data_IF_502707673738
#
_entry.id   IF_502707673738
#
_cell.length_a   1.000
_cell.length_b   1.000
_cell.length_c   1.000
_cell.angle_alpha   90.00
_cell.angle_beta   90.00
_cell.angle_gamma   90.00
#
_symmetry.space_group_name_H-M   'P 1'
#
loop_
_entity.id
_entity.type
_entity.pdbx_description
1 polymer ?
#
# COMPACT_ATOMS: atom_id res chain seq x y z
N UNK A 1 9.15 3.28 19.17
CA UNK A 1 9.10 4.46 18.80
C UNK A 1 7.70 4.77 17.95
N UNK A 2 6.98 5.58 18.23
CA UNK A 2 5.56 5.54 16.98
C UNK A 2 6.22 5.97 15.76
N UNK A 3 5.99 4.85 14.74
CA UNK A 3 6.60 4.87 13.42
C UNK A 3 5.69 6.42 12.54
N UNK A 4 6.40 7.25 11.69
CA UNK A 4 5.61 8.42 11.58
C UNK A 4 4.83 8.04 10.10
N UNK A 5 4.28 8.64 9.44
CA UNK A 5 3.26 8.18 8.32
C UNK A 5 4.34 8.00 7.19
N UNK A 6 5.44 9.36 7.20
CA UNK A 6 6.70 9.68 6.38
C UNK A 6 7.24 8.14 6.33
N UNK A 7 7.86 7.75 7.62
CA UNK A 7 8.40 6.07 7.48
C UNK A 7 7.55 5.38 7.34
N UNK A 8 6.45 5.00 7.26
CA UNK A 8 5.62 3.80 7.08
C UNK A 8 5.61 4.15 5.69
N UNK A 9 5.27 5.27 4.59
CA UNK A 9 5.53 5.92 3.61
C UNK A 9 6.61 5.48 2.83
N UNK A 10 7.85 5.53 3.10
CA UNK A 10 8.79 5.31 2.77
C UNK A 10 8.94 3.47 2.84
N UNK A 11 9.05 3.34 3.68
CA UNK A 11 9.23 1.77 3.79
C UNK A 11 7.57 1.16 2.62
N UNK A 12 6.68 1.17 2.70
CA UNK A 12 5.70 0.90 1.71
C UNK A 12 6.54 1.21 0.47
N UNK A 13 6.78 2.21 -0.13
CA UNK A 13 7.63 2.24 -1.04
C UNK A 13 8.64 1.80 -1.69
N UNK A 14 9.36 1.69 -0.59
CA UNK A 14 11.27 0.97 -0.61
C UNK A 14 10.05 -1.25 -1.00
N UNK A 15 9.50 -1.41 -0.63
CA UNK A 15 8.85 -2.67 -0.87
C UNK A 15 8.21 -2.57 -2.60
N UNK A 16 7.20 -1.66 -2.86
CA UNK A 16 7.12 -1.42 -3.87
C UNK A 16 7.55 -1.03 -5.07
N UNK A 17 9.07 -0.95 -4.64
CA UNK A 17 10.12 -0.73 -6.02
C UNK A 17 10.84 -1.36 -6.21
N UNK A 18 10.66 -3.25 -5.45
CA UNK A 18 10.44 -3.95 -5.48
C UNK A 18 9.78 -5.59 -5.73
N UNK A 19 8.70 -4.93 -6.13
CA UNK A 19 7.50 -5.91 -5.91
C UNK A 19 7.65 -6.61 -6.93
N UNK A 20 7.45 -7.99 -6.58
CA UNK A 20 7.37 -9.13 -8.18
C UNK A 20 8.22 -8.77 -9.11
N UNK A 21 9.49 -8.00 -8.79
CA UNK A 21 10.93 -8.56 -9.82
C UNK A 21 10.58 -7.01 -11.03
N UNK A 22 9.29 -6.28 -10.63
CA UNK A 22 9.04 -4.85 -11.17
C UNK A 22 9.62 -3.99 -10.81
N UNK A 23 11.37 -3.66 -11.81
CA UNK A 23 11.43 -2.18 -11.18
C UNK A 23 11.49 -0.34 -10.93
N UNK A 24 10.75 -0.60 -10.11
CA UNK A 24 9.81 0.78 -10.68
C UNK A 24 10.84 1.95 -10.22
N UNK A 25 11.33 2.51 -11.11
CA UNK A 25 12.44 3.86 -11.36
C UNK A 25 11.72 4.77 -11.30
N UNK A 26 10.00 5.07 -11.68
CA UNK A 26 9.46 6.10 -11.16
C UNK A 26 9.56 6.92 -9.82
N UNK A 27 9.16 8.22 -9.42
CA UNK A 27 8.78 9.09 -8.64
C UNK A 27 7.41 8.36 -7.82
N UNK A 28 7.72 7.21 -6.51
CA UNK A 28 6.03 6.96 -5.91
C UNK A 28 5.79 8.19 -5.41
N UNK A 29 5.04 9.04 -5.99
CA UNK A 29 4.05 9.91 -4.50
C UNK A 29 2.94 9.23 -3.84
N UNK A 30 2.47 10.14 -3.37
CA UNK A 30 1.13 9.51 -2.45
C UNK A 30 -0.16 9.49 -3.41
N UNK A 31 -0.06 10.02 -4.85
CA UNK A 31 -1.12 10.27 -5.23
C UNK A 31 -0.58 9.26 -6.65
N UNK A 32 0.02 8.15 -6.78
CA UNK A 32 0.14 7.25 -7.64
C UNK A 32 -0.94 5.47 -7.13
N UNK A 33 -1.38 5.44 -8.58
CA UNK A 33 -2.19 4.76 -8.02
C UNK A 33 -1.61 2.86 -8.28
N UNK A 34 -2.20 2.44 -7.21
CA UNK A 34 -1.60 1.22 -7.55
C UNK A 34 -2.19 -0.25 -8.59
N UNK A 35 -3.44 0.27 -9.04
CA UNK A 35 -4.06 -0.38 -10.36
C UNK A 35 -3.79 0.29 -11.92
N UNK A 36 -3.81 1.51 -11.86
CA UNK A 36 -3.54 1.83 -12.87
C UNK A 36 -2.61 2.42 -12.89
N UNK A 37 -1.83 3.18 -12.49
CA UNK A 37 0.41 3.44 -12.27
C UNK A 37 0.92 2.54 -12.10
N UNK A 38 0.92 1.47 -11.30
CA UNK A 38 1.83 0.51 -10.51
C UNK A 38 1.23 -0.55 -11.99
N UNK A 39 0.11 -0.97 -12.52
CA UNK A 39 -0.64 -1.99 -13.49
C UNK A 39 -0.30 -3.14 -12.33
N UNK A 40 -0.85 -3.28 -11.22
CA UNK A 40 -1.26 -3.98 -10.06
C UNK A 40 -2.98 -4.82 -10.50
N UNK A 41 -2.95 -5.50 -9.80
CA UNK A 41 -4.42 -5.99 -9.88
C UNK A 41 -4.68 -6.27 -8.52
N UNK A 42 -5.99 -6.62 -8.13
CA UNK A 42 -6.53 -6.36 -7.00
C UNK A 42 -5.88 -7.77 -5.82
N UNK A 43 -5.28 -8.83 -6.17
CA UNK A 43 -4.29 -10.01 -6.27
C UNK A 43 -2.96 -9.51 -5.75
N UNK A 44 -2.50 -8.42 -6.49
CA UNK A 44 -1.22 -7.80 -5.63
C UNK A 44 -1.44 -6.77 -4.69
N UNK A 45 -2.34 -6.14 -4.55
CA UNK A 45 -3.04 -5.69 -3.27
C UNK A 45 -3.32 -6.43 -2.52
N UNK A 46 -3.82 -7.42 -2.11
CA UNK A 46 -3.69 -9.09 -0.57
C UNK A 46 -2.09 -9.13 -0.94
N UNK A 47 -1.01 -9.57 -1.83
CA UNK A 47 0.09 -9.83 -1.50
C UNK A 47 1.25 -9.08 -1.21
N UNK A 48 0.92 -7.55 -1.45
CA UNK A 48 1.24 -6.39 -1.00
C UNK A 48 0.78 -6.12 0.77
N UNK A 49 -0.55 -6.13 1.46
CA UNK A 49 -0.93 -6.78 2.44
C UNK A 49 0.22 -7.32 3.16
N UNK A 50 0.03 -8.78 2.48
CA UNK A 50 0.85 -9.89 3.32
C UNK A 50 2.12 -9.88 3.35
N UNK A 51 2.92 -8.97 2.42
CA UNK A 51 4.32 -8.75 2.61
C UNK A 51 4.06 -7.46 4.18
N UNK A 52 3.43 -6.34 3.83
CA UNK A 52 3.24 -5.83 5.28
C UNK A 52 3.38 -5.84 6.25
N UNK A 53 1.86 -7.09 6.30
CA UNK A 53 2.11 -7.69 7.73
C UNK A 53 3.34 -8.34 8.16
N UNK A 54 4.12 -8.82 7.26
CA UNK A 54 5.57 -9.78 7.60
C UNK A 54 6.14 -9.06 8.20
N UNK A 55 6.42 -7.60 7.27
CA UNK A 55 7.55 -6.42 7.14
C UNK A 55 7.32 -5.98 8.87
N UNK A 56 6.02 -5.94 9.32
CA UNK A 56 5.29 -4.32 10.19
C UNK A 56 5.41 -5.68 11.41
N UNK A 57 5.06 -7.05 11.25
CA UNK A 57 4.63 -7.58 12.35
C UNK A 57 3.10 -7.71 12.87
N UNK A 58 2.06 -6.67 12.33
CA UNK A 58 0.81 -6.32 12.55
C UNK A 58 -0.12 -7.21 11.35
N UNK A 59 -1.10 -7.61 12.20
CA UNK A 59 -2.50 -7.76 10.68
C UNK A 59 -2.90 -6.41 10.49
N UNK A 60 -3.05 -6.66 9.02
CA UNK A 60 -3.55 -5.56 8.08
C UNK A 60 -4.91 -5.55 7.58
N UNK A 61 -5.94 -5.42 7.83
CA UNK A 61 -7.40 -5.91 6.85
C UNK A 61 -7.56 -5.32 5.11
N UNK A 62 -6.51 -5.43 4.42
CA UNK A 62 -6.63 -5.22 3.06
C UNK A 62 -8.02 -5.05 2.68
N UNK A 63 -8.72 -6.39 3.09
CA UNK A 63 -9.86 -6.34 2.44
C UNK A 63 -10.78 -5.69 2.64
N UNK A 64 -11.09 -4.95 3.87
CA UNK A 64 -11.65 -3.77 4.02
C UNK A 64 -11.33 -2.29 3.68
N UNK A 65 -9.64 -2.26 3.33
CA UNK A 65 -9.50 -1.60 2.50
C UNK A 65 -9.88 -1.27 1.11
N UNK A 66 -9.89 -2.65 0.48
CA UNK A 66 -10.22 -3.15 -0.95
C UNK A 66 -11.87 -1.79 -0.69
N UNK A 67 -13.05 -3.23 0.15
CA UNK A 67 -14.32 -3.16 0.17
C UNK A 67 -14.73 -1.94 0.21
N UNK A 68 -14.00 -0.37 1.19
CA UNK A 68 -14.49 0.72 1.22
C UNK A 68 -13.84 1.48 0.01
N UNK A 69 -13.24 1.21 -0.49
CA UNK A 69 -12.50 1.31 -2.20
C UNK A 69 -13.61 1.51 -2.83
N UNK A 70 -13.90 0.37 -3.06
CA UNK A 70 -15.47 0.28 -3.96
C UNK A 70 -16.81 0.92 -3.36
N UNK A 71 -16.97 0.53 -2.24
CA UNK A 71 -17.84 1.33 -1.76
C UNK A 71 -18.28 3.22 -1.92
N UNK A 72 -17.03 3.70 -1.85
CA UNK A 72 -16.58 5.12 -2.26
C UNK A 72 -16.82 5.32 -3.95
N UNK A 73 -16.66 3.94 -4.40
CA UNK A 73 -16.53 4.39 -6.01
C UNK A 73 -14.84 4.66 -6.27
N UNK A 74 -14.07 4.60 -5.57
CA UNK A 74 -12.61 4.52 -6.15
C UNK A 74 -12.65 3.46 -7.19
N UNK A 75 -11.65 3.71 -7.94
CA UNK A 75 -11.37 2.29 -9.28
C UNK A 75 -10.01 1.89 -8.43
N UNK A 76 -9.24 2.88 -8.01
CA UNK A 76 -8.02 2.89 -7.52
C UNK A 76 -7.59 2.85 -6.36
N UNK A 77 -6.34 2.61 -5.83
CA UNK A 77 -5.79 2.49 -4.39
C UNK A 77 -4.62 3.36 -4.79
N UNK A 78 -4.71 4.74 -3.72
CA UNK A 78 -3.35 5.45 -3.91
C UNK A 78 -2.71 4.84 -2.83
N UNK A 79 -1.17 5.11 -2.95
CA UNK A 79 -0.35 4.81 -2.42
C UNK A 79 0.25 5.93 -0.79
N UNK A 80 -0.75 6.93 -0.93
CA UNK A 80 -1.06 7.77 0.04
C UNK A 80 -2.25 7.20 1.06
N UNK A 81 -3.13 6.78 0.61
CA UNK A 81 -4.36 6.52 1.55
C UNK A 81 -3.90 4.72 2.00
N UNK A 82 -3.03 4.00 1.14
CA UNK A 82 -2.12 3.17 1.59
C UNK A 82 -1.32 3.09 3.13
N UNK A 83 -0.47 4.16 2.90
CA UNK A 83 0.27 4.37 3.54
C UNK A 83 -0.11 4.77 5.21
N UNK A 84 -1.35 6.14 4.77
CA UNK A 84 -2.20 6.24 5.83
C UNK A 84 -2.75 4.96 6.30
N UNK A 85 -3.36 4.03 5.74
CA UNK A 85 -4.10 3.03 6.62
C UNK A 85 -3.20 1.99 7.19
N UNK A 86 -1.98 2.18 6.81
CA UNK A 86 -1.25 1.18 7.69
C UNK A 86 -0.43 1.81 8.68
N UNK A 87 -0.44 3.08 8.29
CA UNK A 87 0.14 4.16 10.06
C UNK A 87 -0.98 4.15 10.90
N UNK A 88 -2.59 3.90 10.60
CA UNK A 88 -3.74 4.52 11.70
C UNK A 88 -3.72 2.85 12.59
N UNK A 89 -3.04 1.87 11.01
CA UNK A 89 -2.98 0.38 12.17
C UNK A 89 -1.64 0.14 12.99
N UNK A 90 -0.66 0.77 12.81
CA UNK A 90 0.43 0.47 13.61
C UNK A 90 0.52 1.31 14.53
N UNK A 91 -0.09 2.85 15.08
CA UNK A 91 -0.57 3.08 16.12
C UNK A 91 -1.06 2.55 17.68
#
# INVERSE_FOLDING_TARGET
MPRSYDDVFREITGILRNFEGREYSGEITPQTRFFDDLGCASIDAVVLGEQLEQHFGTSLPFNELLMDLGNRGATDLEIGELAKFVHQHLE
#
